data_IF_434763037035
#
_entry.id   IF_434763037035
#
_cell.length_a   1.000
_cell.length_b   1.000
_cell.length_c   1.000
_cell.angle_alpha   90.00
_cell.angle_beta   90.00
_cell.angle_gamma   90.00
#
_symmetry.space_group_name_H-M   'P 1'
#
loop_
_entity.id
_entity.type
_entity.pdbx_description
1 polymer ?
#
# COMPACT_ATOMS: atom_id res chain seq x y z
N UNK A 1 52.10 22.92 32.47
CA UNK A 1 52.32 22.62 31.10
C UNK A 1 50.77 22.82 30.48
N UNK A 2 50.46 23.78 30.51
CA UNK A 2 48.74 24.43 30.12
C UNK A 2 49.08 24.09 28.99
N UNK A 3 48.01 23.76 27.80
CA UNK A 3 47.95 23.22 26.29
C UNK A 3 46.50 24.30 25.39
N UNK A 4 47.59 25.32 24.96
CA UNK A 4 47.29 26.65 24.52
C UNK A 4 46.45 25.82 23.05
N UNK A 5 44.76 26.27 23.70
CA UNK A 5 43.85 25.93 22.67
C UNK A 5 43.57 27.11 21.61
N UNK A 6 44.11 26.53 20.51
CA UNK A 6 44.10 27.68 19.32
C UNK A 6 43.28 27.87 18.88
N UNK A 7 42.21 28.99 18.44
CA UNK A 7 41.27 29.25 18.28
C UNK A 7 41.11 28.63 16.40
N UNK A 8 40.00 28.59 15.91
CA UNK A 8 40.22 27.81 15.09
C UNK A 8 40.42 28.58 13.96
N UNK A 9 41.00 28.41 12.87
CA UNK A 9 41.64 29.15 11.25
C UNK A 9 40.46 29.22 11.08
N UNK A 10 40.24 30.61 10.42
CA UNK A 10 39.15 30.58 8.90
C UNK A 10 38.62 30.11 8.26
N UNK A 11 40.18 29.39 7.45
CA UNK A 11 40.10 28.65 6.74
C UNK A 11 39.79 27.31 6.97
N UNK A 12 40.10 26.94 8.15
CA UNK A 12 39.06 25.29 8.26
C UNK A 12 37.93 25.37 9.01
N UNK A 13 36.92 26.51 9.12
CA UNK A 13 35.91 26.69 8.93
C UNK A 13 34.95 26.92 7.65
N UNK A 14 36.21 27.32 6.43
CA UNK A 14 35.01 27.44 5.07
C UNK A 14 35.20 25.81 4.43
N UNK A 15 36.10 25.03 4.61
CA UNK A 15 36.41 23.84 4.56
C UNK A 15 35.53 22.96 5.26
N UNK A 16 35.32 23.12 6.43
CA UNK A 16 34.38 22.20 7.08
C UNK A 16 32.96 22.30 6.44
N UNK A 17 32.64 23.71 6.40
CA UNK A 17 31.33 24.16 5.55
C UNK A 17 31.53 23.46 4.34
N UNK A 18 32.24 23.38 3.33
CA UNK A 18 32.23 22.68 1.71
C UNK A 18 32.06 21.21 2.12
N UNK A 19 32.86 20.30 3.04
CA UNK A 19 32.37 19.22 3.60
C UNK A 19 30.95 19.09 3.31
N UNK A 20 30.41 19.64 4.66
CA UNK A 20 28.83 19.61 5.20
C UNK A 20 28.09 19.74 3.69
N UNK A 21 28.24 21.17 2.69
CA UNK A 21 27.63 21.21 1.81
C UNK A 21 27.66 19.99 0.85
N UNK A 22 29.02 19.57 0.86
CA UNK A 22 28.96 17.93 -0.20
C UNK A 22 28.42 16.64 0.25
N UNK A 23 27.90 16.65 1.46
CA UNK A 23 27.33 15.52 2.09
C UNK A 23 25.94 16.35 2.30
N UNK A 24 25.77 16.98 2.05
CA UNK A 24 24.25 17.30 1.99
C UNK A 24 23.83 17.09 0.37
N UNK A 25 24.65 17.30 -0.40
CA UNK A 25 24.17 17.10 -2.02
C UNK A 25 24.64 15.86 -2.10
N UNK A 26 25.38 14.92 -1.47
CA UNK A 26 24.93 12.94 -1.97
C UNK A 26 24.10 12.97 -0.80
N UNK A 27 23.26 13.21 -0.19
CA UNK A 27 22.21 12.84 0.36
C UNK A 27 21.14 13.37 -0.10
N UNK A 28 20.77 14.24 -0.64
CA UNK A 28 20.23 14.65 -2.15
C UNK A 28 20.09 14.32 -3.53
N UNK A 29 21.10 13.51 -3.62
CA UNK A 29 20.91 13.18 -5.27
C UNK A 29 20.60 11.41 -4.61
N UNK A 30 21.06 10.76 -3.91
CA UNK A 30 20.20 9.35 -3.06
C UNK A 30 18.77 9.45 -3.02
N UNK A 31 18.55 10.70 -2.36
CA UNK A 31 16.76 11.21 -2.35
C UNK A 31 16.26 11.52 -3.43
N UNK A 32 16.95 12.15 -4.52
CA UNK A 32 16.42 11.67 -6.13
C UNK A 32 16.16 11.20 -6.67
N UNK A 33 16.65 9.77 -6.54
CA UNK A 33 17.47 8.70 -7.38
C UNK A 33 15.70 7.97 -6.91
N UNK A 34 15.71 7.79 -5.08
CA UNK A 34 14.51 7.21 -4.38
C UNK A 34 13.25 7.79 -4.79
N UNK A 35 13.26 8.71 -5.17
CA UNK A 35 12.05 9.61 -5.43
C UNK A 35 11.56 9.15 -6.79
N UNK A 36 12.46 9.11 -8.08
CA UNK A 36 12.78 8.73 -9.53
C UNK A 36 12.12 7.21 -9.63
N UNK A 37 12.75 6.18 -8.69
CA UNK A 37 12.37 4.81 -8.11
C UNK A 37 11.33 4.46 -8.16
N UNK A 38 10.24 5.30 -6.82
CA UNK A 38 8.82 5.20 -6.36
C UNK A 38 8.06 5.94 -7.30
N UNK A 39 8.71 6.67 -8.22
CA UNK A 39 7.68 7.39 -9.25
C UNK A 39 7.87 6.38 -10.64
N UNK A 40 8.59 5.68 -10.73
CA UNK A 40 8.54 3.95 -11.80
C UNK A 40 7.44 3.43 -11.03
N UNK A 41 7.77 3.00 -9.65
CA UNK A 41 7.22 2.11 -9.51
C UNK A 41 5.25 2.10 -9.60
N UNK A 42 5.01 3.55 -8.90
CA UNK A 42 4.11 3.86 -9.44
C UNK A 42 3.51 4.13 -10.46
N UNK A 43 3.89 4.79 -11.77
CA UNK A 43 3.87 4.77 -12.95
C UNK A 43 3.12 2.89 -13.37
N UNK A 44 4.47 1.94 -12.95
CA UNK A 44 4.22 0.80 -13.32
C UNK A 44 2.47 0.61 -12.86
N UNK A 45 2.61 0.50 -11.62
CA UNK A 45 0.87 0.01 -10.59
C UNK A 45 -0.03 0.36 -11.69
N UNK A 46 0.02 1.50 -11.81
CA UNK A 46 -0.95 2.37 -12.33
C UNK A 46 -1.24 1.79 -14.04
N UNK A 47 -0.48 1.54 -14.51
CA UNK A 47 -0.63 1.13 -15.77
C UNK A 47 -0.96 -0.08 -15.81
N UNK A 48 -0.69 -1.09 -15.25
CA UNK A 48 -1.10 -2.37 -14.77
C UNK A 48 -2.91 -2.50 -13.99
N UNK A 49 -2.83 -1.69 -13.34
CA UNK A 49 -4.07 -1.30 -12.63
C UNK A 49 -5.45 -0.81 -13.73
N UNK A 50 -4.92 -0.10 -14.42
CA UNK A 50 -5.67 0.49 -15.40
C UNK A 50 -5.91 -0.16 -16.64
N UNK A 51 -5.01 -1.01 -17.28
CA UNK A 51 -5.03 -2.14 -18.07
C UNK A 51 -6.32 -3.19 -17.99
N UNK A 52 -6.14 -3.80 -16.57
CA UNK A 52 -6.58 -4.80 -15.90
C UNK A 52 -8.15 -4.25 -15.75
N UNK A 53 -8.15 -2.92 -15.54
CA UNK A 53 -9.65 -2.57 -15.40
C UNK A 53 -10.26 -2.80 -16.67
N UNK A 54 -9.80 -2.18 -17.77
CA UNK A 54 -10.14 -2.05 -19.50
C UNK A 54 -10.00 -3.50 -19.68
N UNK A 55 -9.39 -4.80 -19.25
CA UNK A 55 -10.09 -6.08 -19.81
C UNK A 55 -11.14 -6.09 -18.67
N UNK A 56 -11.17 -5.98 -17.16
CA UNK A 56 -12.41 -6.14 -16.72
C UNK A 56 -14.18 -5.36 -17.56
N UNK A 57 -13.44 -4.36 -17.79
CA UNK A 57 -14.86 -3.71 -18.23
C UNK A 57 -15.09 -4.53 -19.37
N UNK A 58 -13.87 -5.16 -20.29
CA UNK A 58 -14.46 -5.17 -21.70
C UNK A 58 -15.30 -6.55 -21.58
N UNK A 59 -14.63 -7.49 -20.56
CA UNK A 59 -15.03 -9.23 -20.43
C UNK A 59 -16.73 -8.72 -19.42
N UNK A 60 -17.22 -7.69 -19.23
CA UNK A 60 -18.35 -7.77 -18.38
C UNK A 60 -19.60 -8.22 -19.21
N UNK A 61 -20.32 -9.34 -18.67
CA UNK A 61 -21.45 -9.68 -19.02
C UNK A 61 -22.65 -8.69 -19.10
N UNK A 62 -22.88 -7.78 -18.41
CA UNK A 62 -23.62 -6.67 -18.10
C UNK A 62 -23.74 -5.69 -18.90
N UNK A 63 -22.69 -6.03 -19.83
CA UNK A 63 -22.30 -4.69 -21.12
C UNK A 63 -21.88 -3.17 -19.90
N UNK A 64 -22.10 -3.53 -18.63
CA UNK A 64 -22.04 -2.16 -17.59
C UNK A 64 -20.32 -1.87 -17.03
N UNK A 65 -20.25 -0.75 -17.22
CA UNK A 65 -18.63 -0.35 -16.75
C UNK A 65 -18.77 -0.95 -15.30
N UNK A 66 -17.80 -1.39 -14.47
CA UNK A 66 -17.22 -1.54 -13.60
C UNK A 66 -17.07 0.18 -12.97
N UNK A 67 -17.83 0.54 -11.73
CA UNK A 67 -17.95 1.94 -11.48
C UNK A 67 -18.99 2.95 -10.53
N UNK A 68 -18.77 4.02 -10.37
CA UNK A 68 -19.76 4.55 -9.23
C UNK A 68 -21.14 3.57 -9.02
N UNK A 69 -21.91 3.40 -10.04
CA UNK A 69 -23.28 2.82 -10.23
C UNK A 69 -23.54 1.89 -9.60
N UNK A 70 -22.55 1.07 -8.95
CA UNK A 70 -22.20 0.23 -8.21
C UNK A 70 -21.57 0.03 -6.47
N UNK A 71 -21.45 1.58 -6.10
CA UNK A 71 -21.01 1.84 -4.79
C UNK A 71 -22.02 1.32 -3.87
N UNK A 72 -21.65 0.39 -2.60
CA UNK A 72 -22.99 1.03 -1.67
C UNK A 72 -22.89 1.97 -1.05
N UNK A 73 -23.73 3.11 -0.62
CA UNK A 73 -23.66 4.21 -0.09
C UNK A 73 -22.92 4.32 1.56
N UNK A 74 -23.25 2.95 1.75
CA UNK A 74 -22.27 2.28 3.76
C UNK A 74 -20.76 2.71 3.13
N UNK A 75 -20.08 2.89 1.82
CA UNK A 75 -19.04 2.45 1.68
C UNK A 75 -17.96 3.36 3.16
N UNK A 76 -17.09 2.61 3.59
CA UNK A 76 -16.22 3.20 4.03
C UNK A 76 -14.69 2.85 3.61
N UNK A 77 -13.66 3.59 3.76
CA UNK A 77 -12.08 3.96 3.51
C UNK A 77 -11.69 2.18 4.43
N UNK A 78 -11.42 1.83 2.93
CA UNK A 78 -10.36 0.50 3.59
C UNK A 78 -9.00 0.93 3.94
N UNK A 79 -8.75 1.90 3.36
CA UNK A 79 -6.65 2.54 4.11
C UNK A 79 -7.42 3.98 4.44
N UNK A 80 -6.13 3.99 4.87
CA UNK A 80 -6.34 5.56 6.05
C UNK A 80 -4.98 6.15 6.09
N UNK A 81 -4.92 7.12 5.99
CA UNK A 81 -3.92 7.60 5.81
C UNK A 81 -2.91 8.36 7.41
N UNK A 82 -2.32 7.73 8.06
CA UNK A 82 -1.80 8.50 9.79
C UNK A 82 -0.34 9.42 9.32
N UNK A 83 -0.75 10.36 9.46
CA UNK A 83 0.40 11.85 9.47
C UNK A 83 0.94 11.78 10.62
N UNK A 84 2.12 11.39 11.12
CA UNK A 84 3.08 11.29 12.62
C UNK A 84 3.67 12.35 12.04
N UNK A 85 3.72 13.38 13.15
CA UNK A 85 4.55 14.71 13.01
C UNK A 85 5.85 13.95 14.03
N UNK A 86 6.93 14.44 13.17
CA UNK A 86 8.15 13.61 13.87
C UNK A 86 9.33 14.32 14.72
N UNK A 87 9.03 16.42 14.29
CA UNK A 87 9.19 17.25 14.49
C UNK A 87 8.33 18.17 13.98
N UNK A 88 8.31 19.34 14.29
CA UNK A 88 7.92 20.77 13.84
C UNK A 88 7.47 21.03 12.45
N UNK A 89 8.46 20.30 11.79
CA UNK A 89 8.60 20.26 10.02
C UNK A 89 8.71 18.88 9.28
N UNK A 90 8.60 18.01 10.06
CA UNK A 90 9.16 16.56 9.18
C UNK A 90 7.59 15.81 9.71
N UNK A 91 6.53 15.59 8.44
CA UNK A 91 5.47 14.68 8.52
C UNK A 91 5.60 13.50 8.21
N UNK A 92 5.78 12.63 8.80
CA UNK A 92 5.84 10.74 8.50
C UNK A 92 4.22 10.47 7.92
N UNK A 93 4.10 10.12 6.76
CA UNK A 93 3.06 9.47 6.61
C UNK A 93 3.08 8.50 6.17
N UNK A 94 2.30 7.70 7.03
CA UNK A 94 2.07 6.01 6.39
C UNK A 94 1.04 6.12 6.34
N UNK A 95 0.13 4.53 5.54
CA UNK A 95 -0.67 4.33 5.13
C UNK A 95 -0.89 2.95 5.97
N UNK A 96 -2.60 2.92 6.48
CA UNK A 96 -2.96 1.81 7.40
C UNK A 96 -4.02 1.01 6.92
N UNK A 97 -3.69 -0.17 6.70
CA UNK A 97 -4.89 -1.29 6.06
C UNK A 97 -5.96 -1.30 7.69
N UNK A 98 -7.57 -0.96 7.06
CA UNK A 98 -8.02 -1.51 8.53
C UNK A 98 -8.13 -2.94 8.36
N UNK A 99 -8.05 -3.64 8.19
CA UNK A 99 -7.66 -5.02 8.53
C UNK A 99 -6.55 -5.56 9.63
N UNK A 100 -5.56 -4.41 9.55
CA UNK A 100 -5.04 -4.84 10.54
C UNK A 100 -3.35 -5.82 10.10
N UNK A 101 -3.18 -6.03 8.74
CA UNK A 101 -1.50 -6.70 8.06
C UNK A 101 -1.37 -5.57 7.95
N UNK A 102 0.01 -5.09 8.14
CA UNK A 102 1.29 -4.77 8.06
C UNK A 102 1.69 -5.46 6.86
N UNK A 103 2.28 -4.86 5.72
CA UNK A 103 2.91 -5.45 4.76
C UNK A 103 4.28 -5.64 5.55
N UNK A 104 4.66 -7.06 5.83
CA UNK A 104 6.01 -7.62 5.89
C UNK A 104 6.10 -8.79 4.79
N UNK A 105 7.11 -8.03 4.16
CA UNK A 105 6.96 -9.22 2.79
C UNK A 105 6.43 -10.21 2.68
N UNK A 106 6.07 -10.66 1.03
CA UNK A 106 6.14 -12.55 0.59
C UNK A 106 7.08 -12.91 -0.22
N UNK A 107 8.17 -13.62 0.79
CA UNK A 107 9.45 -14.86 0.26
C UNK A 107 8.07 -16.03 0.10
N UNK A 108 8.90 -16.30 -0.83
CA UNK A 108 8.40 -17.79 -1.60
C UNK A 108 8.15 -18.79 -1.22
N UNK A 109 6.88 -19.79 -1.15
CA UNK A 109 6.75 -20.79 -0.84
C UNK A 109 5.69 -21.56 -1.61
N UNK A 110 5.88 -21.80 -2.65
CA UNK A 110 6.77 -23.10 -3.62
C UNK A 110 4.56 -23.86 -3.53
N UNK A 111 4.33 -23.90 -4.88
CA UNK A 111 3.73 -24.78 -5.68
C UNK A 111 3.37 -26.26 -5.58
N UNK A 112 2.44 -27.05 -5.74
CA UNK A 112 2.09 -28.41 -6.20
C UNK A 112 0.96 -28.82 -5.10
N UNK A 113 -0.64 -28.80 -5.05
CA UNK A 113 -1.52 -30.25 -5.38
C UNK A 113 -2.73 -29.85 -5.84
N UNK A 114 -2.63 -29.79 -7.01
CA UNK A 114 -3.81 -30.45 -8.12
C UNK A 114 -3.82 -31.62 -8.49
N UNK A 115 -4.71 -32.57 -7.48
CA UNK A 115 -5.50 -33.61 -8.15
C UNK A 115 -7.15 -33.26 -7.86
N UNK A 116 -7.91 -33.21 -9.08
CA UNK A 116 -8.71 -33.53 -9.19
C UNK A 116 -8.96 -35.18 -9.31
N UNK A 117 -9.98 -35.67 -9.39
CA UNK A 117 -9.74 -36.78 -10.39
C UNK A 117 -11.98 -36.55 -10.55
N UNK A 118 -12.42 -36.10 -11.64
CA UNK A 118 -13.24 -36.45 -12.34
C UNK A 118 -14.21 -37.78 -11.66
N UNK A 119 -15.51 -37.79 -11.49
CA UNK A 119 -15.81 -38.87 -12.11
C UNK A 119 -17.64 -38.13 -12.72
N UNK A 120 -17.78 -38.95 -13.76
CA UNK A 120 -19.53 -39.06 -14.00
C UNK A 120 -19.24 -40.29 -15.27
N UNK A 121 -19.83 -41.04 -15.48
CA UNK A 121 -21.09 -41.31 -14.70
C UNK A 121 -21.97 -43.11 -15.00
N UNK A 122 -22.11 -44.12 -14.27
CA UNK A 122 -23.27 -45.31 -14.98
C UNK A 122 -24.54 -45.72 -13.67
N UNK A 123 -25.18 -46.13 -14.52
CA UNK A 123 -26.66 -45.77 -14.63
C UNK A 123 -28.21 -46.33 -14.14
N UNK A 124 -28.98 -46.18 -14.23
CA UNK A 124 -30.10 -45.91 -13.27
C UNK A 124 -30.73 -47.49 -12.98
N UNK A 125 -31.47 -47.66 -12.06
CA UNK A 125 -32.77 -48.89 -11.90
C UNK A 125 -33.15 -48.58 -10.47
N UNK A 126 -34.60 -47.92 -10.57
CA UNK A 126 -35.59 -47.99 -9.90
C UNK A 126 -35.91 -49.49 -8.75
N UNK A 127 -37.23 -48.94 -8.27
CA UNK A 127 -37.45 -48.64 -7.21
C UNK A 127 -38.24 -49.44 -5.89
N UNK A 128 -38.40 -49.34 -4.65
CA UNK A 128 -39.52 -50.06 -3.90
C UNK A 128 -39.54 -48.76 -2.78
N UNK A 129 -41.32 -48.38 -2.72
CA UNK A 129 -42.15 -48.55 -1.69
C UNK A 129 -41.77 -48.08 -0.33
N UNK A 130 -42.51 -47.32 0.39
CA UNK A 130 -42.66 -47.21 2.01
C UNK A 130 -43.97 -47.86 2.05
N UNK A 131 -44.34 -47.76 3.43
CA UNK A 131 -44.78 -46.63 4.56
C UNK A 131 -44.29 -47.23 5.72
N UNK A 132 -44.02 -45.23 6.78
CA UNK A 132 -44.38 -45.13 7.30
C UNK A 132 -44.63 -45.71 8.97
N UNK A 133 -44.70 -45.24 10.32
CA UNK A 133 -44.42 -43.31 10.61
C UNK A 133 -43.58 -43.55 12.01
N UNK A 134 -43.23 -42.11 12.18
CA UNK A 134 -43.27 -41.19 13.09
C UNK A 134 -41.86 -41.43 14.37
N UNK A 135 -41.49 -40.46 15.99
CA UNK A 135 -40.97 -39.49 15.20
C UNK A 135 -39.95 -38.79 15.69
N UNK A 136 -39.08 -38.04 15.50
CA UNK A 136 -38.03 -37.44 16.37
C UNK A 136 -36.89 -36.14 16.35
N UNK A 137 -37.99 -35.20 16.28
CA UNK A 137 -37.17 -33.59 15.72
C UNK A 137 -36.76 -33.02 17.26
N UNK A 138 -35.59 -33.44 17.03
CA UNK A 138 -34.64 -32.59 17.92
C UNK A 138 -34.03 -31.46 17.40
N UNK A 139 -34.76 -30.34 17.73
CA UNK A 139 -34.03 -28.93 17.37
C UNK A 139 -33.09 -28.97 18.37
N UNK A 140 -32.08 -28.45 17.59
CA UNK A 140 -30.38 -28.48 18.18
C UNK A 140 -30.11 -26.52 17.66
N UNK A 141 -30.71 -25.71 18.51
CA UNK A 141 -29.89 -24.50 18.83
C UNK A 141 -29.56 -23.46 17.77
N UNK A 142 -30.49 -22.56 17.24
CA UNK A 142 -30.14 -21.83 16.36
C UNK A 142 -28.77 -20.58 16.51
N UNK A 143 -28.65 -20.48 17.77
CA UNK A 143 -27.67 -19.40 17.78
C UNK A 143 -26.44 -19.13 17.73
N UNK A 144 -25.69 -20.80 17.29
CA UNK A 144 -24.17 -20.35 16.95
C UNK A 144 -24.56 -19.99 15.30
N UNK A 145 -25.16 -20.72 14.38
CA UNK A 145 -25.42 -20.69 12.78
C UNK A 145 -25.41 -19.29 12.60
N UNK A 146 -26.59 -18.52 13.60
CA UNK A 146 -26.67 -16.67 13.23
C UNK A 146 -25.47 -16.15 13.24
N UNK A 147 -25.16 -16.57 14.55
CA UNK A 147 -23.42 -15.98 14.92
C UNK A 147 -22.61 -15.51 13.85
N UNK A 148 -22.16 -16.87 13.29
CA UNK A 148 -21.18 -17.24 12.14
C UNK A 148 -21.77 -16.84 10.75
N UNK A 149 -23.37 -16.69 10.55
CA UNK A 149 -23.60 -15.55 8.89
C UNK A 149 -23.30 -14.35 9.25
N UNK A 150 -23.28 -13.43 10.54
CA UNK A 150 -23.45 -12.50 11.01
C UNK A 150 -22.05 -11.96 10.97
N UNK A 151 -21.07 -12.78 11.54
CA UNK A 151 -19.26 -12.12 11.48
C UNK A 151 -19.20 -12.05 10.09
N UNK A 152 -19.79 -13.35 9.12
CA UNK A 152 -19.00 -13.47 7.99
C UNK A 152 -20.13 -12.62 6.97
N UNK A 153 -20.87 -12.08 7.45
CA UNK A 153 -21.79 -11.07 6.39
C UNK A 153 -21.09 -9.83 6.89
N UNK A 154 -20.68 -9.55 8.31
CA UNK A 154 -20.19 -8.14 8.79
C UNK A 154 -18.61 -8.31 8.04
N UNK A 155 -17.53 -9.62 7.65
CA UNK A 155 -16.44 -9.67 6.86
C UNK A 155 -16.53 -9.62 5.29
N UNK A 156 -17.72 -10.10 4.45
CA UNK A 156 -18.30 -10.04 3.74
C UNK A 156 -18.50 -8.60 3.00
N UNK A 157 -18.54 -7.45 3.43
CA UNK A 157 -19.33 -6.03 3.54
C UNK A 157 -17.98 -5.18 3.86
N UNK A 158 -16.74 -6.13 3.70
CA UNK A 158 -15.67 -5.36 4.01
C UNK A 158 -14.31 -4.97 2.30
N UNK A 159 -15.12 -6.10 1.96
CA UNK A 159 -14.26 -6.03 0.04
C UNK A 159 -15.19 -5.48 -0.56
N UNK A 160 -14.33 -4.01 -1.18
CA UNK A 160 -15.41 -3.19 -1.97
C UNK A 160 -15.59 -4.14 -3.43
N UNK A 161 -14.81 -5.33 -3.28
CA UNK A 161 -15.31 -5.78 -4.79
C UNK A 161 -16.84 -6.06 -4.90
N UNK A 162 -16.85 -6.81 -3.61
CA UNK A 162 -18.31 -7.64 -3.42
C UNK A 162 -19.53 -6.98 -3.91
N UNK A 163 -19.49 -5.61 -3.83
CA UNK A 163 -20.48 -4.49 -4.56
C UNK A 163 -20.62 -5.17 -6.45
N UNK A 164 -19.54 -5.34 -6.41
CA UNK A 164 -20.05 -5.72 -8.35
C UNK A 164 -20.42 -7.25 -8.54
N UNK A 165 -20.77 -8.10 -7.51
CA UNK A 165 -21.74 -9.30 -7.29
C UNK A 165 -20.98 -10.30 -6.57
N UNK A 166 -21.60 -11.65 -6.76
CA UNK A 166 -21.13 -12.85 -6.17
C UNK A 166 -19.60 -12.98 -6.98
N UNK A 167 -19.79 -13.00 -8.15
CA UNK A 167 -18.64 -13.82 -9.01
C UNK A 167 -17.86 -12.55 -9.68
N UNK A 168 -16.52 -11.92 -9.09
CA UNK A 168 -15.97 -10.74 -9.28
C UNK A 168 -14.76 -11.22 -10.44
N UNK A 169 -14.48 -10.94 -11.18
CA UNK A 169 -13.45 -11.44 -12.31
C UNK A 169 -12.24 -11.15 -11.92
N UNK A 170 -10.91 -12.08 -12.22
CA UNK A 170 -10.14 -12.37 -12.03
C UNK A 170 -9.30 -10.84 -12.56
N UNK A 171 -9.90 -10.23 -13.89
CA UNK A 171 -9.16 -9.05 -13.93
C UNK A 171 -9.48 -7.96 -12.98
N UNK A 172 -10.62 -7.66 -12.44
CA UNK A 172 -10.86 -6.73 -11.32
C UNK A 172 -9.96 -7.13 -10.14
N UNK A 173 -10.53 -8.08 -9.53
CA UNK A 173 -9.16 -8.64 -8.48
C UNK A 173 -7.47 -7.78 -8.96
N UNK A 174 -7.26 -8.14 -10.02
CA UNK A 174 -6.35 -7.99 -10.39
C UNK A 174 -5.88 -6.18 -10.38
N UNK A 175 -6.78 -5.29 -10.64
CA UNK A 175 -6.84 -4.51 -10.52
C UNK A 175 -7.16 -3.60 -9.46
N UNK A 176 -7.46 -4.08 -8.43
CA UNK A 176 -7.99 -3.82 -7.37
C UNK A 176 -6.41 -3.61 -6.80
N UNK A 177 -5.59 -5.62 -6.72
CA UNK A 177 -4.15 -5.30 -5.75
C UNK A 177 -3.37 -4.57 -6.49
N UNK A 178 -3.13 -3.76 -7.75
CA UNK A 178 -2.22 -2.79 -8.29
C UNK A 178 -2.51 -1.98 -7.77
N UNK A 179 -3.98 -0.91 -7.83
CA UNK A 179 -4.28 -0.48 -6.92
C UNK A 179 -3.98 -0.20 -5.28
N UNK A 180 -3.94 -1.08 -5.05
CA UNK A 180 -3.94 -0.79 -3.29
C UNK A 180 -2.28 -0.73 -3.30
N UNK A 181 -1.68 -1.86 -4.37
CA UNK A 181 -0.50 -1.52 -4.04
C UNK A 181 0.39 -0.08 -3.56
N UNK A 182 -0.54 0.41 -5.74
CA UNK A 182 0.35 2.20 -5.84
C UNK A 182 -0.34 2.54 -4.49
N UNK A 183 -1.39 2.88 -3.90
CA UNK A 183 -1.29 3.79 -2.43
C UNK A 183 -0.33 3.02 -1.11
N UNK A 184 -0.78 1.68 -1.18
CA UNK A 184 0.33 1.61 0.21
C UNK A 184 1.63 1.40 0.29
N UNK A 185 2.97 1.52 -0.94
CA UNK A 185 3.91 1.62 -1.08
C UNK A 185 4.31 2.92 -1.97
N UNK A 186 4.44 3.53 -3.01
CA UNK A 186 4.85 4.24 -3.60
C UNK A 186 4.08 5.85 -3.44
N UNK A 187 2.96 6.25 -2.95
CA UNK A 187 2.51 6.76 -2.23
C UNK A 187 3.23 7.70 -1.26
N UNK A 188 2.78 6.60 0.03
CA UNK A 188 3.58 7.37 1.04
C UNK A 188 5.18 7.61 0.73
N UNK A 189 6.05 6.68 -0.08
CA UNK A 189 7.79 6.68 0.48
C UNK A 189 7.58 8.48 -0.92
N UNK A 190 7.00 8.65 -1.87
CA UNK A 190 7.11 9.73 -2.96
C UNK A 190 6.70 11.03 -2.13
N UNK A 191 5.44 10.81 -1.30
CA UNK A 191 5.62 12.19 -0.51
C UNK A 191 6.38 12.29 0.67
N UNK A 192 6.84 11.45 1.89
CA UNK A 192 8.06 11.32 2.54
C UNK A 192 9.10 12.06 2.04
N UNK A 193 9.60 10.95 0.93
CA UNK A 193 10.65 11.67 0.39
C UNK A 193 10.78 13.05 -0.38
N UNK A 194 9.54 13.36 -1.41
CA UNK A 194 9.48 15.15 -1.55
C UNK A 194 9.56 15.94 -0.44
N UNK A 195 9.03 15.49 0.70
CA UNK A 195 9.31 16.58 2.46
C UNK A 195 10.72 16.46 2.30
N UNK A 196 11.50 15.37 2.52
CA UNK A 196 12.66 15.40 2.88
C UNK A 196 13.50 16.13 2.12
N UNK A 197 13.32 15.90 0.85
CA UNK A 197 13.89 17.01 -0.28
C UNK A 197 13.85 18.38 -0.08
N UNK A 198 12.84 18.54 0.16
CA UNK A 198 12.48 20.14 0.43
C UNK A 198 13.83 20.90 1.74
N UNK A 199 13.28 19.44 2.80
CA UNK A 199 14.38 20.42 3.85
C UNK A 199 15.89 20.31 3.80
N UNK A 200 16.54 19.37 2.72
CA UNK A 200 17.98 19.25 2.30
C UNK A 200 18.16 20.24 1.77
N UNK A 201 17.46 20.81 0.80
CA UNK A 201 17.14 22.08 -0.18
C UNK A 201 17.34 23.26 1.08
N UNK A 202 16.85 23.57 1.98
CA UNK A 202 16.49 24.57 2.95
C UNK A 202 17.77 24.82 3.03
N UNK A 203 18.31 23.39 4.13
CA UNK A 203 19.36 23.31 4.56
C UNK A 203 20.95 23.81 3.63
N UNK A 204 20.55 23.45 2.12
CA UNK A 204 22.03 23.27 0.98
C UNK A 204 21.94 24.98 1.32
N UNK A 205 20.69 25.54 1.21
CA UNK A 205 20.52 27.29 0.64
C UNK A 205 21.18 27.51 2.20
N UNK A 206 20.85 27.37 3.09
CA UNK A 206 21.50 27.99 3.84
C UNK A 206 22.97 27.75 4.33
N UNK A 207 23.45 26.83 4.08
CA UNK A 207 25.08 26.65 3.48
C UNK A 207 25.80 27.26 3.10
N UNK A 208 25.18 27.24 1.68
CA UNK A 208 25.77 28.13 0.47
C UNK A 208 25.77 30.18 1.04
N UNK A 209 24.66 30.40 1.75
CA UNK A 209 24.97 31.71 2.15
C UNK A 209 25.96 32.00 3.39
N UNK A 210 26.28 30.59 4.24
CA UNK A 210 26.98 30.80 5.29
C UNK A 210 28.47 31.24 4.81
N UNK A 211 28.74 30.81 3.83
CA UNK A 211 29.76 29.92 3.31
C UNK A 211 30.11 31.41 2.03
N UNK A 212 29.54 31.97 1.69
CA UNK A 212 29.89 33.12 0.86
C UNK A 212 29.69 34.39 1.96
N UNK A 213 29.42 34.42 3.00
CA UNK A 213 29.59 35.26 4.35
C UNK A 213 31.29 35.08 4.99
N UNK A 214 31.44 33.72 5.23
CA UNK A 214 32.60 33.24 5.93
C UNK A 214 34.12 33.87 4.52
N UNK A 215 34.08 33.49 3.63
CA UNK A 215 34.89 34.02 2.24
C UNK A 215 34.86 35.40 2.23
N UNK A 216 33.82 36.08 2.38
CA UNK A 216 33.85 37.35 2.14
C UNK A 216 34.33 38.13 3.70
N UNK A 217 34.79 37.65 4.59
CA UNK A 217 35.20 37.80 5.78
C UNK A 217 36.68 37.26 5.99
N UNK A 218 37.20 36.62 5.02
CA UNK A 218 38.19 36.26 4.90
C UNK A 218 38.93 36.81 4.20
N UNK A 219 38.56 37.45 3.21
CA UNK A 219 38.93 38.23 1.97
C UNK A 219 38.70 40.02 2.78
N UNK A 220 38.44 40.39 3.31
CA UNK A 220 38.33 41.57 4.39
C UNK A 220 39.42 41.86 5.41
#
# INVERSE_FOLDING_TARGET
MAATLQPPTPAASTEQLALKLDSLWEAYLLLLDRYQSAQQQLAQHLSSGHLSLARANFSSPSRLRYGQGYYDERMQASRRVTVESTDDSIHKISITSRDGVSAVDPEEKNSEKYKEPWREPTPPSTPHTAPDPEPGVELSKPSKIEEHIKKNLESETKDPLNWYGILVPPALRAAQADFISTVERPVPELVNTAQQMSTVEVEIKRLRKELKKAEKASKS
#
